data_IF_606276663133
#
_entry.id   IF_606276663133
#
_cell.length_a   1.000
_cell.length_b   1.000
_cell.length_c   1.000
_cell.angle_alpha   90.00
_cell.angle_beta   90.00
_cell.angle_gamma   90.00
#
_symmetry.space_group_name_H-M   'P 1'
#
loop_
_entity.id
_entity.type
_entity.pdbx_description
1 polymer ?
#
# COMPACT_ATOMS: atom_id res chain seq x y z
N UNK A 1 -11.22 -5.79 -7.21
CA UNK A 1 -11.09 -4.76 -6.84
C UNK A 1 -12.89 -3.98 -6.57
N UNK A 2 -12.86 -3.20 -5.59
CA UNK A 2 -13.95 -2.70 -5.66
C UNK A 2 -14.16 -1.33 -5.35
N UNK A 3 -14.68 -0.02 -6.38
CA UNK A 3 -14.64 0.92 -5.85
C UNK A 3 -15.76 1.71 -4.85
N UNK A 4 -15.87 1.85 -3.55
CA UNK A 4 -16.98 2.36 -3.10
C UNK A 4 -16.59 3.99 -3.49
N UNK A 5 -18.41 4.31 -4.32
CA UNK A 5 -18.14 5.50 -4.87
C UNK A 5 -19.55 6.22 -3.86
N UNK A 6 -19.45 7.30 -3.50
CA UNK A 6 -19.67 7.96 -2.76
C UNK A 6 -19.68 10.01 -2.43
N UNK A 7 -20.27 10.93 -1.84
CA UNK A 7 -19.92 12.17 -1.41
C UNK A 7 -18.55 12.12 -0.21
N UNK A 8 -18.74 13.52 -0.10
CA UNK A 8 -17.61 13.35 1.10
C UNK A 8 -18.71 13.40 2.52
N UNK A 9 -18.46 12.64 3.86
CA UNK A 9 -19.53 12.49 4.88
C UNK A 9 -20.52 11.50 4.55
N UNK A 10 -20.21 10.34 3.66
CA UNK A 10 -21.09 9.79 3.10
C UNK A 10 -20.58 8.09 4.19
N UNK A 11 -19.98 8.34 4.87
CA UNK A 11 -19.27 7.32 5.58
C UNK A 11 -18.56 6.40 5.49
N UNK A 12 -17.86 6.51 3.61
CA UNK A 12 -17.08 5.23 3.48
C UNK A 12 -16.15 5.10 4.38
N UNK A 13 -15.62 5.77 4.64
CA UNK A 13 -13.68 5.83 5.83
C UNK A 13 -15.00 4.85 7.08
N UNK A 14 -16.09 4.49 7.36
CA UNK A 14 -17.02 4.14 8.90
C UNK A 14 -16.82 2.87 7.95
N UNK A 15 -17.66 2.86 6.94
CA UNK A 15 -17.94 1.18 5.84
C UNK A 15 -16.35 0.19 6.19
N UNK A 16 -15.21 0.62 5.39
CA UNK A 16 -13.93 0.18 5.90
C UNK A 16 -13.60 -0.19 7.28
N UNK A 17 -13.74 0.85 8.13
CA UNK A 17 -13.51 0.58 9.30
C UNK A 17 -14.22 -0.95 9.82
N UNK A 18 -15.85 -0.78 9.79
CA UNK A 18 -16.46 -1.56 10.16
C UNK A 18 -16.17 -2.98 9.22
N UNK A 19 -15.59 -2.76 8.07
CA UNK A 19 -15.45 -3.94 7.34
C UNK A 19 -13.80 -4.52 7.61
N UNK A 20 -12.96 -3.75 8.04
CA UNK A 20 -11.03 -4.26 8.22
C UNK A 20 -11.45 -4.89 9.70
N UNK A 21 -12.44 -4.43 10.64
CA UNK A 21 -12.82 -4.86 12.21
C UNK A 21 -13.54 -6.15 11.98
N UNK A 22 -14.45 -6.42 11.43
CA UNK A 22 -15.40 -7.90 11.17
C UNK A 22 -14.04 -8.73 10.75
N UNK A 23 -13.26 -8.28 9.48
CA UNK A 23 -12.27 -9.46 8.68
C UNK A 23 -11.34 -10.07 9.55
N UNK A 24 -10.82 -8.93 10.58
CA UNK A 24 -10.10 -9.34 11.84
C UNK A 24 -10.70 -10.02 12.48
N UNK A 25 -11.65 -9.86 13.06
CA UNK A 25 -12.47 -10.60 14.36
C UNK A 25 -12.48 -12.35 13.58
N UNK A 26 -13.13 -12.25 12.31
CA UNK A 26 -13.50 -13.49 11.78
C UNK A 26 -11.75 -13.81 10.83
N UNK A 27 -10.51 -13.49 11.28
CA UNK A 27 -9.14 -13.94 10.47
C UNK A 27 -8.85 -15.45 11.02
N UNK A 28 -8.64 -15.73 12.82
CA UNK A 28 -8.53 -17.01 12.34
C UNK A 28 -9.48 -18.29 12.07
N UNK A 29 -10.65 -18.01 11.60
CA UNK A 29 -11.41 -19.10 10.92
C UNK A 29 -10.81 -18.95 9.15
N UNK A 30 -11.70 -17.67 8.51
CA UNK A 30 -11.26 -17.49 7.26
C UNK A 30 -10.23 -17.09 7.18
N UNK A 31 -9.02 -16.68 7.26
CA UNK A 31 -7.53 -16.41 7.19
C UNK A 31 -7.77 -15.32 5.67
N UNK A 32 -8.61 -14.28 5.84
CA UNK A 32 -8.08 -12.83 5.32
C UNK A 32 -8.00 -12.00 6.18
N UNK A 33 -6.59 -11.21 5.52
CA UNK A 33 -6.41 -10.46 6.86
C UNK A 33 -6.59 -8.82 5.96
N UNK A 34 -7.13 -8.15 6.93
CA UNK A 34 -7.43 -6.84 5.93
C UNK A 34 -6.56 -5.51 6.21
N UNK A 35 -6.05 -4.78 5.48
CA UNK A 35 -5.42 -3.61 5.56
C UNK A 35 -6.05 -2.32 5.49
N UNK A 36 -5.78 -1.22 6.39
CA UNK A 36 -6.32 -0.49 5.91
C UNK A 36 -5.39 1.07 5.77
N UNK A 37 -5.29 1.34 4.41
CA UNK A 37 -4.78 2.69 4.52
C UNK A 37 -5.38 3.86 3.76
N UNK A 38 -4.66 4.79 4.14
CA UNK A 38 -5.28 5.99 3.88
C UNK A 38 -4.17 7.23 3.21
N UNK A 39 -4.02 8.18 2.21
CA UNK A 39 -3.34 8.58 1.36
C UNK A 39 -2.99 9.81 1.60
N UNK A 40 -4.30 10.72 2.76
CA UNK A 40 -3.84 12.16 3.67
C UNK A 40 -2.78 12.87 3.06
N UNK A 41 -1.69 12.33 3.38
CA UNK A 41 -0.48 13.00 3.06
C UNK A 41 0.07 13.43 1.42
N UNK A 42 -0.69 12.92 0.71
CA UNK A 42 -0.74 12.91 -0.88
C UNK A 42 -0.29 14.13 -1.28
N UNK A 43 -1.19 15.17 -1.11
CA UNK A 43 -0.96 16.51 -1.62
C UNK A 43 0.37 17.13 -1.26
N UNK A 44 1.25 16.72 -0.40
CA UNK A 44 3.01 17.06 -0.40
C UNK A 44 3.67 16.74 -1.63
N UNK A 45 3.30 15.45 -2.33
CA UNK A 45 4.07 14.84 -3.37
C UNK A 45 3.57 15.32 -5.01
N UNK A 46 3.88 17.03 -4.66
CA UNK A 46 3.98 17.95 -5.55
C UNK A 46 5.49 17.24 -6.19
N UNK A 47 5.57 16.18 -7.23
CA UNK A 47 6.91 16.29 -7.92
C UNK A 47 6.76 16.14 -9.41
N UNK A 48 8.01 16.91 -10.14
CA UNK A 48 7.80 16.35 -11.32
C UNK A 48 8.75 15.44 -12.20
N UNK A 49 9.07 15.01 -11.31
CA UNK A 49 9.34 13.16 -11.25
C UNK A 49 8.53 12.20 -11.68
N UNK A 50 8.22 11.78 -12.86
CA UNK A 50 7.41 10.61 -13.51
C UNK A 50 8.22 9.58 -12.48
N UNK A 51 7.23 8.41 -11.61
CA UNK A 51 7.29 7.13 -11.09
C UNK A 51 7.90 7.68 -9.18
N UNK A 52 7.86 8.80 -9.01
CA UNK A 52 8.24 9.01 -7.40
C UNK A 52 7.04 8.43 -7.08
N UNK A 53 5.83 8.80 -7.34
CA UNK A 53 4.31 8.66 -6.61
C UNK A 53 4.10 7.10 -6.47
N UNK A 54 4.33 6.87 -7.67
CA UNK A 54 4.71 5.13 -7.30
C UNK A 54 4.92 4.34 -6.22
N UNK A 55 6.52 4.97 -6.79
CA UNK A 55 7.76 4.40 -5.55
C UNK A 55 7.01 4.92 -4.19
N UNK A 56 6.18 5.77 -3.78
CA UNK A 56 5.55 6.04 -2.88
C UNK A 56 4.12 5.51 -2.65
N UNK A 57 3.55 5.44 -3.32
CA UNK A 57 2.23 4.48 -3.34
C UNK A 57 2.94 2.77 -2.39
N UNK A 58 3.53 2.21 -3.62
CA UNK A 58 3.92 0.95 -3.17
C UNK A 58 5.06 0.77 -1.88
N UNK A 59 5.99 2.10 -1.43
CA UNK A 59 6.36 2.10 -0.36
C UNK A 59 5.30 2.38 1.06
N UNK A 60 4.36 3.23 0.67
CA UNK A 60 3.21 3.26 1.70
C UNK A 60 2.43 1.34 2.18
N UNK A 61 1.76 1.03 0.83
CA UNK A 61 1.12 -0.31 0.91
C UNK A 61 2.25 -1.14 1.82
N UNK A 62 3.34 -1.48 1.45
CA UNK A 62 4.14 -2.53 1.60
C UNK A 62 4.85 -2.41 3.75
N UNK A 63 4.63 -0.71 3.97
CA UNK A 63 5.02 -0.05 5.14
C UNK A 63 3.59 -1.08 5.91
N UNK A 64 2.47 -0.17 5.37
CA UNK A 64 1.27 -1.06 5.88
C UNK A 64 0.95 -1.82 6.50
N UNK A 65 1.38 -3.05 5.33
CA UNK A 65 0.89 -4.67 5.43
C UNK A 65 2.03 -5.28 6.59
N UNK A 66 3.36 -4.66 6.62
CA UNK A 66 4.20 -5.20 7.55
C UNK A 66 3.89 -4.33 9.09
N UNK A 67 3.71 -2.80 8.69
CA UNK A 67 2.85 -2.97 10.25
C UNK A 67 1.58 -3.78 10.77
N UNK A 68 0.83 -3.70 10.03
CA UNK A 68 -0.34 -4.50 10.19
C UNK A 68 -0.20 -6.24 10.72
N UNK A 69 0.62 -6.65 9.68
CA UNK A 69 0.75 -8.12 10.84
C UNK A 69 2.05 -8.07 11.61
N UNK A 70 2.56 -7.17 12.36
CA UNK A 70 3.41 -6.80 13.36
C UNK A 70 2.23 -7.09 14.49
N UNK A 71 1.08 -6.01 14.20
CA UNK A 71 0.15 -5.79 15.03
C UNK A 71 -0.91 -6.85 15.51
N UNK A 72 -0.57 -7.63 14.59
CA UNK A 72 -1.58 -8.93 14.80
C UNK A 72 -0.58 -10.05 15.25
N UNK A 73 0.25 -10.27 15.77
CA UNK A 73 1.64 -10.77 15.82
C UNK A 73 1.62 -11.84 15.11
N UNK A 74 1.77 -11.71 13.59
CA UNK A 74 1.78 -12.86 12.87
C UNK A 74 3.36 -12.84 12.38
N UNK A 75 4.27 -11.66 12.74
CA UNK A 75 5.84 -11.74 12.77
C UNK A 75 6.43 -11.64 13.98
N UNK A 76 6.00 -11.67 15.05
CA UNK A 76 6.86 -11.67 16.06
C UNK A 76 7.98 -12.43 15.99
N UNK A 77 9.04 -12.02 16.19
CA UNK A 77 10.20 -12.68 15.85
C UNK A 77 10.92 -13.23 15.10
N UNK A 78 10.10 -12.55 14.15
CA UNK A 78 10.65 -13.29 12.71
C UNK A 78 11.82 -11.93 12.09
N UNK A 79 12.83 -12.72 11.42
CA UNK A 79 13.35 -11.09 10.76
C UNK A 79 12.21 -11.15 9.15
N UNK A 80 11.66 -10.42 8.90
CA UNK A 80 11.10 -10.73 7.44
C UNK A 80 12.20 -9.58 6.64
N UNK A 81 12.83 -10.07 5.50
CA UNK A 81 13.04 -9.22 4.91
C UNK A 81 12.73 -9.74 3.13
N UNK A 82 12.14 -7.73 3.29
CA UNK A 82 11.92 -7.81 1.90
C UNK A 82 13.36 -8.50 0.78
N UNK A 83 14.05 -8.08 1.37
CA UNK A 83 15.90 -8.38 0.58
C UNK A 83 16.00 -10.19 0.44
N UNK A 84 14.89 -10.55 0.45
CA UNK A 84 15.76 -11.96 -0.35
C UNK A 84 15.53 -12.03 -1.58
N UNK A 85 14.83 -11.01 -2.27
CA UNK A 85 14.99 -10.98 -3.77
C UNK A 85 16.44 -10.39 -4.29
N UNK A 86 16.56 -9.81 -3.18
CA UNK A 86 18.40 -9.08 -4.03
C UNK A 86 19.18 -10.13 -4.08
N UNK A 87 19.67 -10.93 -4.47
CA UNK A 87 21.24 -11.62 -4.67
C UNK A 87 22.38 -11.37 -3.70
N UNK A 88 21.97 -12.43 -2.69
CA UNK A 88 23.67 -13.03 -2.30
C UNK A 88 24.14 -12.03 -1.37
N UNK A 89 23.65 -11.09 -0.95
CA UNK A 89 24.72 -9.80 -0.14
C UNK A 89 24.30 -9.64 1.55
N UNK A 90 24.66 -10.49 2.14
CA UNK A 90 24.72 -10.02 4.01
C UNK A 90 24.41 -8.77 4.38
N UNK A 91 23.25 -9.02 4.61
CA UNK A 91 23.27 -7.59 5.92
C UNK A 91 21.33 -7.99 5.94
N UNK A 92 21.62 -8.21 7.38
CA UNK A 92 20.20 -8.16 7.85
C UNK A 92 20.45 -6.69 8.57
N UNK A 93 19.26 -6.22 7.64
CA UNK A 93 18.58 -5.11 7.58
C UNK A 93 17.48 -5.48 7.89
N UNK A 94 17.35 -5.02 9.26
CA UNK A 94 15.96 -4.55 9.54
C UNK A 94 14.62 -3.84 8.59
N UNK A 95 14.35 -4.80 7.90
CA UNK A 95 13.53 -4.40 6.51
C UNK A 95 12.60 -4.07 7.28
N UNK A 96 11.52 -3.80 7.72
CA UNK A 96 10.64 -2.90 8.30
C UNK A 96 11.18 -1.65 8.53
N UNK A 97 11.97 -1.40 9.40
CA UNK A 97 12.53 -0.32 10.34
C UNK A 97 13.08 0.73 9.05
N UNK A 98 14.12 0.12 8.28
CA UNK A 98 14.34 0.61 6.67
C UNK A 98 13.32 1.14 6.03
N UNK A 99 11.81 0.54 5.64
CA UNK A 99 10.89 0.74 4.94
C UNK A 99 10.38 1.81 5.53
N UNK A 100 10.13 2.03 6.56
CA UNK A 100 9.80 3.39 7.77
C UNK A 100 10.61 4.27 7.37
N UNK A 101 11.98 4.31 7.62
CA UNK A 101 12.82 5.21 7.60
C UNK A 101 13.00 5.63 5.76
N UNK A 102 12.50 5.05 4.80
CA UNK A 102 12.40 5.04 3.82
C UNK A 102 11.65 5.51 3.13
N UNK A 103 10.04 5.59 3.81
CA UNK A 103 9.27 6.30 3.79
C UNK A 103 9.31 7.75 4.41
N UNK A 104 9.32 8.07 5.50
CA UNK A 104 10.02 9.43 5.88
C UNK A 104 10.94 10.19 5.77
N UNK A 105 11.95 9.18 4.80
CA UNK A 105 12.69 10.23 4.46
C UNK A 105 12.62 11.01 2.52
N UNK A 106 11.54 9.58 2.60
CA UNK A 106 10.85 9.95 1.17
C UNK A 106 10.08 10.94 1.03
N UNK A 107 9.18 11.18 2.26
CA UNK A 107 8.24 12.40 2.54
C UNK A 107 8.77 13.39 3.22
N UNK A 108 10.07 13.40 3.97
CA UNK A 108 10.91 14.35 4.24
C UNK A 108 11.90 14.93 2.88
N UNK A 109 12.03 14.29 1.69
CA UNK A 109 12.66 14.48 0.60
C UNK A 109 12.06 16.22 -0.08
N UNK A 110 10.45 15.56 -0.34
CA UNK A 110 9.72 16.56 -0.88
C UNK A 110 9.71 18.26 -0.34
N UNK A 111 10.48 18.41 1.04
CA UNK A 111 10.67 19.38 1.84
C UNK A 111 11.87 19.77 1.54
N UNK A 112 13.06 19.43 1.02
CA UNK A 112 14.20 19.19 0.88
C UNK A 112 14.92 19.83 -0.21
N UNK A 113 14.56 20.63 -1.31
CA UNK A 113 14.94 20.90 -2.86
C UNK A 113 16.32 20.14 -3.25
N UNK A 114 16.66 19.30 -3.69
CA UNK A 114 18.09 19.00 -4.78
C UNK A 114 18.09 17.57 -3.89
N UNK A 115 17.82 17.12 -2.85
CA UNK A 115 17.11 15.72 -2.10
C UNK A 115 17.62 14.72 -3.11
N UNK A 116 18.20 13.80 -3.23
CA UNK A 116 18.58 12.09 -3.82
C UNK A 116 17.66 11.08 -3.11
N UNK A 117 17.04 10.41 -3.73
CA UNK A 117 16.42 9.65 -2.89
C UNK A 117 16.58 8.03 -3.46
N UNK A 118 16.67 6.90 -2.98
CA UNK A 118 17.45 6.24 -2.87
C UNK A 118 15.73 5.29 -2.95
N UNK A 119 15.63 4.59 -4.33
CA UNK A 119 14.33 4.01 -4.43
C UNK A 119 14.50 2.54 -4.79
N UNK A 120 15.77 2.30 -4.72
CA UNK A 120 16.42 0.77 -5.30
C UNK A 120 15.56 -0.45 -4.09
N UNK A 121 15.11 0.00 -2.72
CA UNK A 121 14.68 -0.52 -1.58
C UNK A 121 13.00 -1.09 -1.62
N UNK A 122 12.25 -0.16 -2.35
CA UNK A 122 10.86 0.25 -2.84
C UNK A 122 10.89 -1.34 -4.05
N UNK A 123 9.95 -2.25 -3.69
CA UNK A 123 9.55 -3.47 -4.52
C UNK A 123 9.03 -2.90 -5.60
N UNK A 124 9.47 -3.29 -7.21
CA UNK A 124 8.11 -2.77 -8.27
C UNK A 124 6.86 -3.97 -7.71
N UNK A 125 5.93 -3.78 -8.60
CA UNK A 125 4.58 -4.64 -8.70
C UNK A 125 4.99 -6.30 -8.53
N UNK A 126 5.65 -6.40 -9.56
CA UNK A 126 5.94 -7.95 -9.74
C UNK A 126 6.48 -8.56 -8.17
N UNK A 127 7.56 -7.91 -8.16
CA UNK A 127 8.37 -8.34 -6.51
C UNK A 127 7.33 -8.21 -5.62
N UNK A 128 6.10 -7.15 -5.70
CA UNK A 128 5.59 -7.19 -4.29
C UNK A 128 4.74 -8.08 -4.39
N UNK A 129 4.16 -8.75 -5.63
CA UNK A 129 3.44 -9.99 -5.82
C UNK A 129 3.64 -11.06 -5.38
N UNK A 130 5.36 -11.28 -5.68
CA UNK A 130 5.48 -12.26 -5.20
C UNK A 130 5.69 -12.74 -3.61
N UNK A 131 6.30 -11.20 -3.00
CA UNK A 131 6.24 -10.92 -1.56
C UNK A 131 5.15 -11.17 -1.15
N UNK A 132 4.05 -10.77 -1.28
CA UNK A 132 2.96 -11.08 -0.96
C UNK A 132 2.04 -12.76 -1.33
N UNK A 133 2.82 -13.40 -2.34
CA UNK A 133 2.33 -14.25 -2.66
C UNK A 133 3.44 -15.46 -0.69
N UNK A 134 4.01 -14.39 -0.67
CA UNK A 134 5.34 -15.55 0.22
C UNK A 134 4.22 -15.77 1.18
N UNK A 135 4.27 -14.39 1.81
CA UNK A 135 3.53 -13.82 2.84
C UNK A 135 2.44 -14.83 3.19
N UNK A 136 1.49 -14.79 2.28
CA UNK A 136 0.03 -15.31 2.11
C UNK A 136 0.32 -17.20 2.58
N UNK A 137 1.55 -18.02 2.00
CA UNK A 137 1.87 -18.54 2.55
C UNK A 137 2.04 -19.23 3.40
N UNK A 138 3.77 -18.37 3.81
CA UNK A 138 4.08 -18.38 5.17
C UNK A 138 3.58 -18.97 6.33
N UNK A 139 2.35 -17.33 6.79
CA UNK A 139 1.64 -16.87 7.43
C UNK A 139 -0.01 -17.83 7.64
N UNK A 140 0.30 -18.57 6.32
CA UNK A 140 -1.28 -19.29 6.01
C UNK A 140 -2.25 -18.13 6.24
N UNK A 141 -2.21 -17.38 5.13
CA UNK A 141 -3.35 -16.24 4.80
C UNK A 141 -3.49 -16.75 3.51
N UNK A 142 -5.54 -16.88 3.35
CA UNK A 142 -6.09 -16.80 2.41
C UNK A 142 -5.90 -16.17 1.18
N UNK A 143 -6.06 -14.63 1.59
CA UNK A 143 -5.99 -13.57 1.03
C UNK A 143 -5.57 -12.33 1.64
N UNK A 144 -5.35 -11.36 1.45
CA UNK A 144 -5.25 -9.74 1.55
C UNK A 144 -5.72 -9.31 1.35
N UNK A 145 -6.65 -8.13 2.01
CA UNK A 145 -7.77 -7.17 1.49
C UNK A 145 -7.37 -5.64 1.71
N UNK A 146 -7.18 -5.31 0.66
CA UNK A 146 -6.39 -3.69 1.02
C UNK A 146 -7.89 -3.04 0.75
N UNK A 147 -7.78 -1.77 2.21
CA UNK A 147 -9.11 -0.84 1.88
C UNK A 147 -8.04 0.78 1.51
N UNK A 148 -8.31 1.24 0.39
CA UNK A 148 -7.62 2.33 0.00
C UNK A 148 -8.88 3.82 0.49
N UNK A 149 -8.36 4.55 1.51
CA UNK A 149 -8.97 5.37 1.70
C UNK A 149 -8.39 6.68 0.82
N UNK A 150 -9.60 7.73 0.86
CA UNK A 150 -9.01 9.06 0.57
C UNK A 150 -8.32 8.91 -0.71
N UNK A 151 -8.35 7.99 -1.86
CA UNK A 151 -7.63 7.80 -2.88
C UNK A 151 -7.55 8.41 -4.22
N UNK A 152 -8.40 9.20 -4.26
CA UNK A 152 -9.21 10.10 -5.29
C UNK A 152 -8.87 11.61 -5.48
N UNK A 153 -9.43 12.44 -4.49
CA UNK A 153 -10.03 14.00 -4.09
C UNK A 153 -8.35 14.66 -4.03
N UNK A 154 -7.82 13.98 -3.07
CA UNK A 154 -6.01 14.30 -2.77
C UNK A 154 -5.26 14.42 -3.79
N UNK A 155 -5.25 13.51 -4.76
CA UNK A 155 -4.17 13.19 -6.25
C UNK A 155 -4.68 14.49 -7.09
N UNK A 156 -3.91 15.15 -8.05
CA UNK A 156 -3.61 15.79 -9.01
C UNK A 156 -3.96 14.67 -10.45
N UNK A 157 -4.26 15.32 -10.97
CA UNK A 157 -4.92 13.86 -12.19
C UNK A 157 -3.98 13.06 -12.77
N UNK A 158 -3.07 13.70 -12.94
CA UNK A 158 -1.58 12.32 -13.47
C UNK A 158 -1.45 11.51 -12.38
N UNK A 159 -1.37 12.28 -10.66
CA UNK A 159 -1.03 11.06 -9.71
C UNK A 159 -2.15 10.18 -9.56
N UNK A 160 -3.75 10.48 -10.23
CA UNK A 160 -5.17 9.79 -10.04
C UNK A 160 -4.71 9.00 -11.51
N UNK A 161 -4.33 8.79 -12.59
CA UNK A 161 -4.14 7.93 -13.53
C UNK A 161 -3.04 7.26 -12.72
N UNK A 162 -2.12 7.43 -12.33
CA UNK A 162 -0.83 6.28 -11.62
C UNK A 162 -1.27 5.37 -10.67
N UNK A 163 -2.64 6.13 -9.76
CA UNK A 163 -3.52 5.14 -8.71
C UNK A 163 -4.27 4.08 -9.30
N UNK A 164 -4.99 4.54 -10.49
CA UNK A 164 -5.43 3.99 -10.69
C UNK A 164 -5.03 2.56 -11.89
N UNK A 165 -3.75 2.84 -12.44
CA UNK A 165 -3.05 1.80 -13.16
C UNK A 165 -2.63 1.02 -11.48
N UNK A 166 -2.01 1.23 -11.01
CA UNK A 166 -1.47 0.36 -9.52
C UNK A 166 -2.08 -0.59 -9.20
N UNK A 167 -3.67 0.39 -8.66
CA UNK A 167 -4.85 -0.41 -8.72
C UNK A 167 -5.45 -1.57 -9.15
N UNK A 168 -5.36 -0.99 -10.68
CA UNK A 168 -5.64 -2.25 -11.99
C UNK A 168 -4.23 -3.27 -11.54
N UNK A 169 -3.16 -3.15 -11.20
CA UNK A 169 -1.97 -4.24 -11.51
C UNK A 169 -2.50 -4.80 -10.41
N UNK A 170 -2.50 -3.72 -8.74
CA UNK A 170 -2.29 -5.10 -7.91
C UNK A 170 -3.60 -5.99 -7.37
N UNK A 171 -3.36 -7.09 -7.88
CA UNK A 171 -4.60 -7.93 -7.68
C UNK A 171 -4.40 -9.56 -8.32
N UNK A 172 -4.69 -10.57 -7.06
CA UNK A 172 -4.06 -11.85 -7.49
C UNK A 172 -4.95 -12.78 -6.73
N UNK A 173 -4.84 -13.67 -7.12
CA UNK A 173 -5.53 -14.65 -5.87
C UNK A 173 -5.25 -14.64 -4.26
N UNK A 174 -4.45 -14.02 -4.01
CA UNK A 174 -3.73 -13.45 -2.58
C UNK A 174 -4.13 -12.11 -2.09
N UNK A 175 -4.28 -11.21 -2.96
CA UNK A 175 -4.52 -9.64 -2.39
C UNK A 175 -5.45 -8.95 -3.81
N UNK A 176 -6.47 -8.36 -3.11
CA UNK A 176 -7.88 -7.65 -3.26
C UNK A 176 -7.65 -5.91 -3.19
N UNK A 177 -7.70 -5.11 -3.65
CA UNK A 177 -7.58 -3.92 -3.56
C UNK A 177 -8.78 -3.61 -3.34
N UNK A 178 -9.46 -2.73 -2.69
CA UNK A 178 -10.94 -1.78 -2.34
C UNK A 178 -10.32 -0.40 -2.48
N UNK A 179 -10.89 0.31 -3.01
CA UNK A 179 -10.82 1.79 -3.07
C UNK A 179 -12.15 2.98 -2.71
N UNK A 180 -12.13 3.91 -1.76
CA UNK A 180 -13.30 4.64 -1.64
C UNK A 180 -12.41 6.15 -2.42
N UNK A 181 -13.78 6.06 -3.47
CA UNK A 181 -13.77 7.21 -4.20
C UNK A 181 -14.70 8.25 -4.31
N UNK A 182 -14.68 9.36 -5.03
CA UNK A 182 -15.72 10.79 -4.76
C UNK A 182 -16.22 10.99 -6.21
N UNK A 183 -17.49 10.81 -6.56
CA UNK A 183 -18.17 11.45 -7.82
C UNK A 183 -18.10 12.80 -8.12
N UNK A 184 -17.48 12.84 -9.59
CA UNK A 184 -17.23 13.96 -10.43
C UNK A 184 -15.67 14.78 -9.93
N UNK A 185 -15.11 13.98 -9.08
CA UNK A 185 -13.72 14.66 -8.48
C UNK A 185 -12.78 13.70 -8.95
N UNK A 186 -13.03 12.55 -9.64
CA UNK A 186 -12.52 11.20 -9.40
C UNK A 186 -11.98 10.85 -11.79
N UNK A 187 -11.05 10.99 -11.86
CA UNK A 187 -10.40 10.77 -13.26
C UNK A 187 -9.99 9.80 -13.25
N UNK A 188 -10.70 8.41 -13.90
CA UNK A 188 -10.38 7.21 -13.90
C UNK A 188 -9.52 6.83 -15.12
N UNK A 189 -9.07 8.25 -16.00
CA UNK A 189 -8.11 7.87 -17.47
C UNK A 189 -8.59 7.27 -18.51
N UNK A 190 -8.09 7.65 -19.69
CA UNK A 190 -8.87 7.76 -21.10
C UNK A 190 -9.05 6.79 -21.60
N UNK A 191 -8.93 5.27 -20.50
CA UNK A 191 -9.13 4.20 -21.34
C UNK A 191 -9.73 3.19 -20.81
N UNK A 192 -11.52 3.45 -21.33
CA UNK A 192 -12.57 2.18 -21.34
C UNK A 192 -12.60 1.86 -22.85
#
# INVERSE_FOLDING_TARGET
PVLLVGSRGMGKTYLFKIAQMQLLSDFPQNRVFPIFLTFRGAPLVQTGNKGQFEVWMMNRICTTLIRELKKAGLIVGKHWTFGNITDGGKNDINSIENLMDITEKFERSWKTPGMVFDTSMVPNIDEFMDIVEDVCNELNIKRIIVFLDEAAHVFMPEQQRQFFGLFREIRSAYIKCNAAVYPGATFYGDTF
#
